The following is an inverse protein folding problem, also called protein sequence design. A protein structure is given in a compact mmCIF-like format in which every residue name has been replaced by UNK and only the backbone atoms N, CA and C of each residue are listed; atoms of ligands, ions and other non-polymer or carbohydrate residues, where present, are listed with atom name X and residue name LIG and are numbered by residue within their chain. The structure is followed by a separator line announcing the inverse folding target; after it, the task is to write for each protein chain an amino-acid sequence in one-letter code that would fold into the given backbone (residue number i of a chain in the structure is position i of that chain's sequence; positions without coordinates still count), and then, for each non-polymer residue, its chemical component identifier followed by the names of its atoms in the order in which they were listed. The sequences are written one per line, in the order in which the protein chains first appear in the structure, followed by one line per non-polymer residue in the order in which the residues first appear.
data_IF_590003115555
#
_entry.id   IF_590003115555
#
_cell.length_a   1.000
_cell.length_b   1.000
_cell.length_c   1.000
_cell.angle_alpha   90.00
_cell.angle_beta   90.00
_cell.angle_gamma   90.00
#
_symmetry.space_group_name_H-M   'P 1'
#
loop_
_entity.id
_entity.type
_entity.pdbx_description
1 polymer ?
#
# COMPACT_ATOMS: atom_id res chain seq x y z
N UNK A 1 4.40 -17.66 14.28
CA UNK A 1 4.28 -16.00 15.33
C UNK A 1 4.33 -14.73 15.50
N UNK A 2 6.03 -14.33 15.95
CA UNK A 2 6.33 -13.01 16.17
C UNK A 2 6.49 -12.36 14.66
N UNK A 3 7.08 -13.27 13.22
CA UNK A 3 6.91 -12.56 12.26
C UNK A 3 5.74 -11.94 11.31
N UNK A 4 4.88 -13.25 11.74
CA UNK A 4 3.60 -12.26 11.76
C UNK A 4 3.04 -11.28 12.22
N UNK A 5 3.21 -11.17 13.38
CA UNK A 5 2.86 -9.52 14.37
C UNK A 5 3.94 -8.82 13.50
N UNK A 6 5.05 -8.92 13.61
CA UNK A 6 6.25 -7.44 12.90
C UNK A 6 5.67 -7.24 11.43
N UNK A 7 5.43 -8.64 10.53
CA UNK A 7 4.98 -7.92 9.33
C UNK A 7 3.51 -6.81 9.69
N UNK A 8 2.60 -7.79 10.00
CA UNK A 8 1.45 -7.17 10.54
C UNK A 8 1.34 -5.81 10.59
N UNK A 9 2.72 -5.48 11.65
CA UNK A 9 2.91 -3.74 12.60
C UNK A 9 3.35 -3.16 11.29
N UNK A 10 4.31 -3.58 10.58
CA UNK A 10 4.77 -2.78 9.66
C UNK A 10 3.65 -2.67 8.84
N UNK A 11 3.10 -3.37 8.13
CA UNK A 11 1.93 -3.04 7.36
C UNK A 11 0.97 -1.82 7.83
N UNK A 12 0.56 -2.22 8.71
CA UNK A 12 -0.57 -0.95 9.50
C UNK A 12 0.35 0.20 9.45
N UNK A 13 1.25 0.41 10.03
CA UNK A 13 1.77 1.53 9.82
C UNK A 13 2.36 2.34 8.41
N UNK A 14 2.45 1.26 7.46
CA UNK A 14 2.17 1.60 6.30
C UNK A 14 1.23 2.24 5.66
N UNK A 15 0.06 1.77 6.20
CA UNK A 15 -1.30 2.56 5.61
C UNK A 15 -1.86 3.88 6.68
N UNK A 16 -0.75 4.25 7.75
CA UNK A 16 -1.31 5.72 8.42
C UNK A 16 -1.36 6.60 7.23
N UNK A 17 -0.23 6.59 6.84
CA UNK A 17 -0.07 8.38 6.12
C UNK A 17 -1.76 8.42 4.95
N UNK A 18 -2.10 7.26 4.73
CA UNK A 18 -3.82 7.37 3.82
C UNK A 18 -4.61 7.47 4.83
N UNK A 19 -4.13 8.12 6.28
CA UNK A 19 -5.81 8.75 6.74
C UNK A 19 -5.27 10.09 6.59
N UNK A 20 -4.29 10.79 6.38
CA UNK A 20 -4.24 12.10 5.62
C UNK A 20 -4.87 12.87 4.42
N UNK A 21 -5.01 13.97 4.53
CA UNK A 21 -5.63 14.52 3.33
C UNK A 21 -4.64 14.49 2.22
N UNK A 22 -4.50 13.85 1.07
CA UNK A 22 -3.51 13.46 0.33
C UNK A 22 -3.73 13.99 -1.38
N UNK A 23 -4.87 14.68 -1.87
CA UNK A 23 -5.38 15.03 -2.72
C UNK A 23 -6.33 16.25 -2.83
N UNK A 24 -5.90 17.21 -3.76
CA UNK A 24 -7.22 18.14 -3.28
C UNK A 24 -6.48 19.52 -4.64
N UNK A 25 -7.67 20.08 -4.88
CA UNK A 25 -7.31 21.44 -5.34
C UNK A 25 -6.21 22.55 -4.70
N UNK A 26 -7.49 23.06 -3.67
CA UNK A 26 -6.22 23.71 -2.97
C UNK A 26 -6.87 23.45 -1.51
N UNK A 27 -5.84 23.74 -0.55
CA UNK A 27 -5.76 23.21 0.35
C UNK A 27 -6.55 23.85 1.45
N UNK A 28 -7.46 23.07 2.52
CA UNK A 28 -8.90 23.80 3.43
C UNK A 28 -9.94 23.94 2.49
N UNK A 29 -10.01 24.15 0.83
CA UNK A 29 -11.46 23.93 0.43
C UNK A 29 -12.57 22.77 -0.17
N UNK A 30 -11.09 21.80 -0.86
CA UNK A 30 -11.42 20.51 -1.59
C UNK A 30 -10.68 19.44 -1.42
N UNK A 31 -10.50 18.65 -0.05
CA UNK A 31 -9.60 18.18 0.43
C UNK A 31 -9.87 16.53 0.16
N UNK A 32 -9.20 15.81 -0.26
CA UNK A 32 -9.53 14.32 -0.26
C UNK A 32 -8.65 13.50 0.29
N UNK A 33 -9.14 12.62 1.40
CA UNK A 33 -8.41 11.46 2.09
C UNK A 33 -7.34 11.00 1.41
N UNK A 34 -6.67 10.19 1.44
CA UNK A 34 -6.03 9.23 1.12
C UNK A 34 -6.55 7.54 1.23
N UNK A 35 -7.98 7.65 2.19
CA UNK A 35 -8.44 6.42 2.21
C UNK A 35 -9.33 5.93 0.86
N UNK A 36 -9.38 6.96 -0.19
CA UNK A 36 -9.36 6.41 -1.63
C UNK A 36 -8.59 5.35 -2.33
N UNK A 37 -6.94 5.53 -1.65
CA UNK A 37 -6.31 4.48 -2.26
C UNK A 37 -6.38 3.22 -1.41
N UNK A 38 -7.32 3.29 -0.33
CA UNK A 38 -7.20 1.80 0.20
C UNK A 38 -8.73 1.18 -0.29
N UNK A 39 -9.80 2.14 -0.26
CA UNK A 39 -11.14 1.92 -0.79
C UNK A 39 -11.61 1.45 -1.98
N UNK A 40 -10.41 1.74 -2.84
CA UNK A 40 -10.72 1.23 -4.47
C UNK A 40 -10.43 -0.20 -4.63
N UNK A 41 -10.56 -0.71 -5.51
CA UNK A 41 -10.94 -2.49 -5.78
C UNK A 41 -9.65 -3.28 -5.40
N UNK A 42 -8.49 -2.09 -6.06
CA UNK A 42 -7.22 -2.55 -6.09
C UNK A 42 -6.71 -2.64 -4.58
N UNK A 43 -6.58 -1.63 -3.50
CA UNK A 43 -6.56 -1.22 -2.51
C UNK A 43 -6.79 -2.50 -1.29
N UNK A 44 -8.11 -2.22 -1.68
CA UNK A 44 -9.15 -4.07 -0.84
C UNK A 44 -8.73 -4.84 -1.08
N UNK A 45 -8.64 -5.69 -2.34
CA UNK A 45 -7.78 -7.07 -2.66
C UNK A 45 -6.82 -6.97 -2.16
N UNK A 46 -5.47 -5.75 -2.19
CA UNK A 46 -4.65 -5.93 -1.45
C UNK A 46 -4.39 -6.21 0.09
N UNK A 47 -4.96 -5.43 0.77
CA UNK A 47 -5.25 -5.99 2.01
C UNK A 47 -5.99 -6.88 2.29
N UNK A 48 -6.50 -7.67 1.83
CA UNK A 48 -7.08 -8.39 2.01
C UNK A 48 -6.04 -10.28 1.61
N UNK A 49 -5.33 -9.96 0.56
CA UNK A 49 -4.18 -10.88 0.09
C UNK A 49 -2.95 -10.82 1.27
N UNK A 50 -2.90 -9.54 1.79
CA UNK A 50 -1.92 -9.49 2.40
C UNK A 50 -2.12 -10.55 4.36
N UNK A 51 -3.55 -9.49 4.34
CA UNK A 51 -4.01 -10.43 5.53
C UNK A 51 -3.85 -11.75 5.10
N UNK A 52 -4.90 -12.60 4.50
CA UNK A 52 -4.56 -14.35 4.06
C UNK A 52 -3.35 -14.50 3.61
N UNK A 53 -2.15 -14.06 3.29
CA UNK A 53 -1.18 -14.33 2.90
C UNK A 53 -0.02 -14.77 3.87
N UNK A 54 -0.28 -13.62 4.96
CA UNK A 54 0.58 -13.13 6.73
C UNK A 54 0.03 -14.27 7.73
N UNK A 55 -1.68 -14.47 7.48
CA UNK A 55 -2.26 -15.37 9.10
C UNK A 55 -2.44 -16.76 8.11
N UNK A 56 -2.94 -17.17 7.18
CA UNK A 56 -3.71 -18.04 7.18
C UNK A 56 -2.58 -19.51 6.70
N UNK A 57 -2.64 -20.55 7.41
CA UNK A 57 -1.85 -21.33 7.68
C UNK A 57 -1.82 -22.38 6.03
N UNK A 58 -1.51 -22.03 5.35
CA UNK A 58 -1.16 -22.49 3.92
C UNK A 58 -0.26 -23.84 3.86
N UNK A 59 -0.61 -24.96 3.06
CA UNK A 59 0.36 -26.25 3.64
C UNK A 59 1.77 -25.52 2.94
N UNK A 60 1.42 -25.05 1.21
CA UNK A 60 2.81 -24.39 0.51
C UNK A 60 2.86 -23.16 1.35
N UNK A 61 4.22 -22.95 1.74
CA UNK A 61 4.35 -21.69 2.32
C UNK A 61 4.70 -20.70 1.68
N UNK A 62 5.44 -21.14 -0.07
CA UNK A 62 5.45 -20.17 -0.88
C UNK A 62 4.03 -19.51 -1.43
N UNK A 63 2.93 -20.30 -1.38
CA UNK A 63 1.68 -19.40 -1.78
C UNK A 63 1.38 -18.05 -0.59
N UNK A 64 1.49 -18.47 1.06
CA UNK A 64 1.46 -17.20 1.83
C UNK A 64 2.55 -15.98 1.54
N UNK A 65 3.40 -16.61 1.04
CA UNK A 65 4.57 -15.57 0.96
C UNK A 65 4.42 -14.54 -0.21
N UNK A 66 3.58 -15.14 -1.12
CA UNK A 66 3.66 -14.40 -3.08
C UNK A 66 2.39 -13.93 -2.31
N UNK A 67 1.05 -14.08 -1.65
CA UNK A 67 -0.26 -13.62 -1.65
C UNK A 67 0.58 -12.23 -0.50
N UNK A 68 0.90 -12.36 0.21
CA UNK A 68 1.64 -11.45 1.40
C UNK A 68 2.57 -10.11 0.36
N UNK A 69 3.30 -10.92 -0.56
CA UNK A 69 4.21 -9.62 -1.23
C UNK A 69 3.47 -9.11 -2.42
N UNK A 70 2.21 -9.82 -2.76
CA UNK A 70 1.17 -9.29 -3.55
C UNK A 70 0.45 -8.15 -2.66
N UNK A 71 0.13 -8.49 -1.88
CA UNK A 71 -0.59 -7.41 -1.11
C UNK A 71 0.00 -6.15 -0.67
N UNK A 72 1.68 -6.40 -0.14
CA UNK A 72 2.44 -5.41 -0.57
C UNK A 72 2.32 -4.29 -1.54
N UNK A 73 2.59 -5.17 -2.67
CA UNK A 73 2.82 -4.56 -3.90
C UNK A 73 1.63 -3.78 -4.64
N UNK A 74 0.63 -4.42 -4.16
CA UNK A 74 -1.05 -3.65 -4.65
C UNK A 74 -1.14 -2.55 -4.24
N UNK A 75 -0.70 -2.34 -2.76
CA UNK A 75 -0.69 -1.31 -2.17
C UNK A 75 -0.53 -0.08 -2.62
N UNK A 76 1.13 0.19 -3.23
CA UNK A 76 1.50 0.59 -4.11
C UNK A 76 1.08 1.26 -5.61
N UNK A 77 0.74 -0.01 -6.08
CA UNK A 77 -0.04 0.05 -7.22
C UNK A 77 -1.36 0.76 -7.00
N UNK A 78 -2.09 0.78 -6.14
CA UNK A 78 -3.09 1.53 -6.10
C UNK A 78 -2.94 3.13 -5.40
N UNK A 79 -2.34 3.61 -4.89
CA UNK A 79 -2.03 4.78 -5.06
C UNK A 79 -1.69 5.37 -6.02
N UNK A 80 -0.58 4.76 -6.55
CA UNK A 80 -0.21 5.35 -8.08
C UNK A 80 -1.30 5.34 -8.53
N UNK A 81 -2.17 4.19 -8.59
CA UNK A 81 -3.31 4.26 -10.13
C UNK A 81 -4.39 5.51 -9.15
N UNK A 82 -4.63 5.81 -8.43
CA UNK A 82 -5.67 6.83 -7.63
C UNK A 82 -4.79 8.02 -8.11
N UNK A 83 -3.87 8.19 -7.64
CA UNK A 83 -2.63 9.30 -8.31
C UNK A 83 -3.17 9.92 -9.26
N UNK A 84 -2.78 9.03 -10.45
CA UNK A 84 -3.35 9.74 -12.00
C UNK A 84 -4.98 9.24 -11.74
N UNK A 85 -6.08 9.25 -11.30
CA UNK A 85 -7.15 8.61 -11.60
C UNK A 85 -8.07 9.47 -10.32
N UNK A 86 -7.83 10.24 -9.52
CA UNK A 86 -8.72 10.43 -8.84
C UNK A 86 -9.47 11.72 -9.22
N UNK A 87 -8.59 12.62 -10.26
CA UNK A 87 -8.81 14.12 -10.00
C UNK A 87 -9.89 13.84 -11.47
N UNK A 88 -10.03 12.93 -12.62
CA UNK A 88 -10.34 12.24 -13.79
C UNK A 88 -12.51 12.62 -13.28
N UNK A 89 -12.88 11.55 -12.32
CA UNK A 89 -13.72 11.49 -12.46
C UNK A 89 -14.60 12.31 -11.54
N UNK A 90 -14.02 13.53 -10.80
CA UNK A 90 -14.41 14.18 -10.02
C UNK A 90 -14.11 15.71 -10.70
N UNK A 91 -13.22 16.43 -11.37
CA UNK A 91 -12.87 17.64 -11.86
C UNK A 91 -12.20 17.96 -13.58
N UNK A 92 -11.25 16.84 -13.81
CA UNK A 92 -10.86 17.13 -15.11
C UNK A 92 -11.34 16.40 -16.10
N UNK A 93 -12.30 15.23 -16.39
CA UNK A 93 -12.38 14.58 -17.73
C UNK A 93 -11.06 13.65 -17.84
N UNK A 94 -10.33 13.99 -18.26
CA UNK A 94 -8.84 13.13 -18.72
C UNK A 94 -7.49 13.09 -17.55
N UNK A 95 -6.64 12.48 -17.79
CA UNK A 95 -5.81 11.39 -17.72
C UNK A 95 -4.79 13.02 -17.76
N UNK A 96 -4.47 13.32 -16.73
CA UNK A 96 -2.87 14.39 -16.87
C UNK A 96 -2.02 14.26 -15.66
N UNK A 97 -0.42 13.95 -16.04
CA UNK A 97 0.63 13.77 -14.89
C UNK A 97 0.83 15.11 -14.32
N UNK A 98 0.25 16.26 -15.07
CA UNK A 98 0.67 17.63 -14.77
C UNK A 98 -0.31 17.89 -13.58
N UNK A 99 -1.39 17.49 -14.03
CA UNK A 99 -2.97 17.80 -12.76
C UNK A 99 -2.52 17.20 -11.52
N UNK A 100 -2.42 15.51 -11.95
CA UNK A 100 -1.85 14.48 -10.94
C UNK A 100 -0.90 15.43 -9.48
N UNK A 101 0.26 15.70 -10.04
CA UNK A 101 1.68 16.46 -9.47
C UNK A 101 0.79 17.62 -8.58
N UNK A 102 0.07 18.86 -9.28
CA UNK A 102 -0.11 19.70 -9.25
C UNK A 102 -1.46 19.89 -7.57
N UNK A 103 -1.98 18.43 -7.76
CA UNK A 103 -3.01 18.41 -7.13
C UNK A 103 -2.88 17.59 -5.83
N UNK A 104 -1.51 16.97 -5.52
CA UNK A 104 -1.06 15.50 -5.19
C UNK A 104 -0.70 16.77 -3.62
N UNK A 105 -0.78 16.72 -2.75
CA UNK A 105 -0.45 17.43 -1.47
C UNK A 105 1.03 16.22 -1.08
N UNK A 106 1.62 17.06 -0.51
CA UNK A 106 3.14 16.52 0.14
C UNK A 106 2.70 15.00 0.71
N UNK A 107 1.67 14.65 1.89
CA UNK A 107 1.01 13.92 2.30
C UNK A 107 1.23 12.75 1.64
N UNK A 108 0.39 12.70 -0.02
CA UNK A 108 0.99 11.58 -1.16
C UNK A 108 1.99 10.89 -0.75
N UNK A 109 3.42 11.33 -1.46
CA UNK A 109 4.47 11.15 -1.39
C UNK A 109 5.03 10.56 -0.02
N UNK A 110 4.37 10.90 0.98
CA UNK A 110 5.15 10.43 1.71
C UNK A 110 4.64 9.25 2.34
N UNK A 111 2.89 8.68 1.86
CA UNK A 111 2.65 7.59 1.97
C UNK A 111 3.18 6.73 1.17
N UNK A 112 3.23 7.34 -0.65
CA UNK A 112 3.63 6.25 -1.38
C UNK A 112 5.37 6.04 -1.11
N UNK A 113 6.08 6.84 -0.09
CA UNK A 113 7.41 6.37 -0.08
C UNK A 113 7.54 5.12 0.91
N UNK A 114 6.80 5.51 2.01
CA UNK A 114 6.62 4.35 2.98
C UNK A 114 5.77 2.73 2.67
N UNK A 115 5.26 3.03 2.02
CA UNK A 115 4.01 2.01 1.31
C UNK A 115 5.35 1.24 0.11
N UNK A 116 6.85 1.57 -0.59
CA UNK A 116 7.24 1.07 -1.18
C UNK A 116 8.40 0.94 -0.15
N UNK A 117 8.56 1.44 0.79
CA UNK A 117 9.58 0.71 2.19
C UNK A 117 8.55 -0.42 2.63
N UNK A 118 7.38 -0.52 2.89
CA UNK A 118 6.95 -1.81 3.11
C UNK A 118 7.21 -2.64 2.06
N UNK A 119 6.93 -2.93 1.09
CA UNK A 119 7.57 -3.69 0.01
C UNK A 119 8.64 -4.42 0.45
N UNK A 120 9.73 -3.94 0.46
CA UNK A 120 11.35 -3.68 0.87
C UNK A 120 11.44 -4.70 1.96
N UNK A 121 10.69 -3.96 3.05
CA UNK A 121 10.42 -4.54 4.86
C UNK A 121 9.72 -5.82 4.63
N UNK A 122 8.93 -6.01 3.74
CA UNK A 122 8.67 -7.34 3.71
C UNK A 122 8.97 -8.32 2.77
N UNK A 123 10.41 -8.20 1.96
CA UNK A 123 11.06 -9.05 0.99
C UNK A 123 12.73 -9.30 1.98
N UNK A 124 12.73 -8.04 2.75
CA UNK A 124 13.86 -8.58 3.86
C UNK A 124 13.46 -9.39 5.16
N UNK A 125 12.33 -9.17 5.50
CA UNK A 125 12.06 -10.20 6.71
C UNK A 125 11.76 -11.42 6.50
N UNK A 126 11.46 -11.88 4.97
CA UNK A 126 10.71 -13.27 4.67
C UNK A 126 12.16 -14.00 4.23
N UNK A 127 13.12 -12.97 3.61
CA UNK A 127 14.59 -13.81 3.12
C UNK A 127 15.85 -14.29 4.51
N UNK A 128 15.25 -13.25 5.62
CA UNK A 128 15.68 -13.51 7.47
C UNK A 128 15.54 -14.72 7.49
N UNK A 129 14.24 -14.89 7.23
CA UNK A 129 13.64 -15.69 8.00
C UNK A 129 14.18 -17.55 7.58
N UNK A 130 14.00 -17.24 6.15
CA UNK A 130 14.41 -18.56 5.24
C UNK A 130 15.65 -19.02 5.69
N UNK A 131 16.72 -17.80 5.54
CA UNK A 131 18.42 -18.41 6.01
C UNK A 131 18.39 -19.27 7.18
N UNK A 132 17.05 -19.02 8.59
CA UNK A 132 17.36 -19.80 9.69
C UNK A 132 16.79 -20.72 9.70
N UNK A 133 15.91 -21.03 8.97
CA UNK A 133 15.34 -22.68 9.30
C UNK A 133 15.90 -23.57 8.29
N UNK A 134 17.71 -22.89 7.49
CA UNK A 134 18.28 -23.87 7.11
C UNK A 134 19.43 -24.70 7.38
N UNK A 135 19.70 -23.69 8.64
CA UNK A 135 20.71 -23.55 9.98
C UNK A 135 20.35 -24.98 10.58
N UNK A 136 19.37 -24.83 11.32
CA UNK A 136 18.49 -26.13 12.60
C UNK A 136 18.51 -27.37 11.64
#
# INVERSE_FOLDING_TARGET
MKKKIILSIAFIISLLPMFLNQYGELKGVQEITGLINLLNPIGMVSVILFAVGVWFPFKEQVVGKSLGALGTIGIVVSEIYKFFTWHVMNITGEVSIHKSIRFAFPEFYIGLIISILMVVTYFVIDKKVSATSVSN
#
